data_IF_910053112097
#
_entry.id   IF_910053112097
#
_cell.length_a   1.000
_cell.length_b   1.000
_cell.length_c   1.000
_cell.angle_alpha   90.00
_cell.angle_beta   90.00
_cell.angle_gamma   90.00
#
_symmetry.space_group_name_H-M   'P 1'
#
loop_
_entity.id
_entity.type
_entity.pdbx_description
1 polymer ?
#
# COMPACT_ATOMS: atom_id res chain seq x y z
N UNK A 1 16.41 -1.02 -26.72
CA UNK A 1 14.97 -1.59 -26.84
C UNK A 1 14.34 -2.15 -27.59
N UNK A 2 13.97 -3.52 -27.41
CA UNK A 2 13.10 -4.16 -28.36
C UNK A 2 11.51 -3.75 -27.90
N UNK A 3 11.09 -2.99 -28.87
CA UNK A 3 9.48 -2.73 -29.03
C UNK A 3 8.64 -3.90 -28.70
N UNK A 4 7.96 -4.14 -27.37
CA UNK A 4 6.98 -5.39 -27.31
C UNK A 4 5.89 -5.03 -27.98
N UNK A 5 5.66 -5.99 -29.28
CA UNK A 5 4.50 -5.64 -30.21
C UNK A 5 3.54 -6.38 -29.65
N UNK A 6 2.42 -5.20 -29.30
CA UNK A 6 1.24 -5.67 -28.59
C UNK A 6 0.46 -6.88 -29.41
N UNK A 7 0.36 -7.94 -29.08
CA UNK A 7 -0.53 -9.34 -29.50
C UNK A 7 -1.31 -8.31 -29.66
N UNK A 8 -2.38 -8.59 -30.79
CA UNK A 8 -3.64 -8.30 -30.98
C UNK A 8 -4.67 -9.48 -30.57
N UNK A 9 -5.11 -9.97 -29.62
CA UNK A 9 -5.85 -10.52 -29.20
C UNK A 9 -6.93 -11.16 -30.95
N UNK A 10 -6.71 -12.24 -30.55
CA UNK A 10 -7.94 -13.06 -31.36
C UNK A 10 -8.82 -12.56 -31.31
N UNK A 11 -10.11 -12.22 -32.30
CA UNK A 11 -11.15 -11.86 -32.00
C UNK A 11 -12.07 -13.34 -31.37
N UNK A 12 -11.67 -14.25 -31.87
CA UNK A 12 -11.91 -15.36 -30.82
C UNK A 12 -12.23 -15.06 -29.85
N UNK A 13 -10.88 -15.12 -28.90
CA UNK A 13 -10.24 -15.00 -27.44
C UNK A 13 -11.56 -13.97 -26.84
N UNK A 14 -11.57 -12.81 -27.97
CA UNK A 14 -12.21 -11.91 -27.20
C UNK A 14 -14.03 -12.21 -26.79
N UNK A 15 -14.81 -13.02 -28.47
CA UNK A 15 -15.67 -13.58 -27.70
C UNK A 15 -15.91 -14.89 -27.01
N UNK A 16 -14.70 -15.48 -26.33
CA UNK A 16 -15.06 -16.57 -25.52
C UNK A 16 -14.88 -15.83 -24.25
N UNK A 17 -13.96 -14.92 -23.91
CA UNK A 17 -14.13 -14.31 -22.73
C UNK A 17 -15.08 -13.47 -22.08
N UNK A 18 -15.81 -13.05 -23.42
CA UNK A 18 -17.10 -12.42 -22.89
C UNK A 18 -17.96 -13.29 -22.51
N UNK A 19 -18.07 -14.41 -23.14
CA UNK A 19 -19.02 -15.48 -22.88
C UNK A 19 -18.48 -16.20 -21.65
N UNK A 20 -17.26 -16.02 -21.20
CA UNK A 20 -16.69 -16.99 -19.81
C UNK A 20 -17.54 -15.70 -18.17
N UNK A 21 -17.43 -14.46 -19.11
CA UNK A 21 -17.76 -13.42 -18.18
C UNK A 21 -19.38 -13.26 -17.85
N UNK A 22 -20.32 -13.69 -18.79
CA UNK A 22 -21.86 -13.58 -18.93
C UNK A 22 -21.88 -14.93 -17.82
N UNK A 23 -20.84 -15.93 -17.82
CA UNK A 23 -21.08 -16.99 -16.70
C UNK A 23 -20.16 -17.14 -15.25
N UNK A 24 -20.24 -15.70 -15.52
CA UNK A 24 -19.64 -14.97 -14.12
C UNK A 24 -17.84 -15.90 -13.89
N UNK A 25 -16.92 -16.15 -14.93
CA UNK A 25 -15.91 -16.29 -14.99
C UNK A 25 -15.12 -15.46 -15.23
N UNK A 26 -13.95 -15.05 -14.40
CA UNK A 26 -12.75 -14.17 -15.41
C UNK A 26 -11.45 -14.48 -15.90
N UNK A 27 -11.29 -15.01 -17.07
CA UNK A 27 -10.05 -15.39 -17.37
C UNK A 27 -9.28 -14.54 -17.84
N UNK A 28 -7.85 -15.00 -16.90
CA UNK A 28 -6.66 -14.25 -17.21
C UNK A 28 -5.89 -14.88 -17.33
N UNK A 29 -5.78 -14.26 -18.55
CA UNK A 29 -4.08 -14.95 -19.82
C UNK A 29 -2.48 -14.32 -19.07
N UNK A 30 -2.19 -15.49 -18.27
CA UNK A 30 -1.28 -15.63 -17.47
C UNK A 30 0.30 -15.55 -18.46
N UNK A 31 -0.14 -15.95 -19.63
CA UNK A 31 1.16 -16.11 -20.48
C UNK A 31 1.37 -14.64 -20.89
N UNK A 32 0.78 -13.88 -21.28
CA UNK A 32 0.94 -12.06 -21.03
C UNK A 32 1.51 -11.59 -19.65
N UNK A 33 1.71 -12.24 -18.24
CA UNK A 33 2.49 -11.65 -17.35
C UNK A 33 4.20 -11.41 -17.17
N UNK A 34 4.53 -9.60 -18.26
CA UNK A 34 5.63 -9.81 -19.03
C UNK A 34 5.70 -8.90 -17.31
N UNK A 35 6.81 -9.90 -16.50
CA UNK A 35 7.90 -9.14 -15.51
C UNK A 35 8.51 -8.55 -16.09
N UNK A 36 8.10 -6.70 -15.82
CA UNK A 36 9.26 -6.00 -15.91
C UNK A 36 10.41 -6.49 -14.76
N UNK A 37 11.36 -7.07 -15.16
CA UNK A 37 12.51 -7.36 -14.71
C UNK A 37 13.46 -6.94 -15.28
N UNK A 38 14.02 -5.88 -14.03
CA UNK A 38 15.70 -5.57 -14.24
C UNK A 38 16.44 -7.34 -14.86
N UNK A 39 16.81 -7.45 -15.52
CA UNK A 39 17.45 -8.60 -15.89
C UNK A 39 18.60 -9.14 -14.59
N UNK A 40 18.16 -8.69 -13.23
CA UNK A 40 18.83 -8.58 -12.03
C UNK A 40 17.89 -9.49 -11.51
N UNK A 41 18.13 -10.72 -11.85
CA UNK A 41 17.35 -12.20 -10.90
C UNK A 41 17.78 -11.34 -9.35
N UNK A 42 16.40 -11.11 -8.58
CA UNK A 42 16.74 -10.38 -7.57
C UNK A 42 16.47 -12.27 -6.69
N UNK A 43 18.25 -12.24 -6.26
CA UNK A 43 18.60 -14.06 -5.87
C UNK A 43 18.16 -14.15 -4.70
N UNK A 44 17.09 -13.49 -3.75
CA UNK A 44 16.89 -13.29 -2.50
C UNK A 44 15.33 -12.91 -1.78
N UNK A 45 14.53 -13.76 -1.96
CA UNK A 45 13.34 -13.51 -1.35
C UNK A 45 13.88 -12.09 -0.10
N UNK A 46 13.12 -11.59 -0.19
CA UNK A 46 12.55 -10.06 0.87
C UNK A 46 11.90 -10.97 2.44
N UNK A 47 11.03 -11.60 2.21
CA UNK A 47 10.03 -12.96 3.37
C UNK A 47 11.03 -13.32 3.83
N UNK A 48 11.90 -14.43 2.96
CA UNK A 48 12.52 -15.92 3.74
C UNK A 48 13.83 -15.51 3.18
N UNK A 49 14.77 -15.55 3.61
CA UNK A 49 16.38 -15.55 3.06
C UNK A 49 16.62 -16.43 2.53
N UNK A 50 17.60 -16.52 1.77
CA UNK A 50 17.67 -17.72 0.63
C UNK A 50 16.51 -18.35 -0.48
N UNK A 51 15.80 -17.20 -0.35
CA UNK A 51 14.54 -17.72 -1.40
C UNK A 51 14.61 -16.89 -2.26
N UNK A 52 14.40 -17.43 -3.22
CA UNK A 52 14.05 -16.26 -4.72
C UNK A 52 12.86 -15.92 -4.25
N UNK A 53 12.33 -14.26 -4.47
CA UNK A 53 11.29 -14.12 -4.35
C UNK A 53 10.78 -13.77 -5.88
N UNK A 54 9.31 -14.45 -6.37
CA UNK A 54 8.66 -13.55 -7.96
C UNK A 54 8.09 -12.40 -7.30
N UNK A 55 8.13 -11.23 -7.89
CA UNK A 55 7.08 -10.40 -7.90
C UNK A 55 6.08 -10.41 -9.37
N UNK A 56 5.14 -10.53 -8.47
CA UNK A 56 3.60 -10.65 -10.17
C UNK A 56 3.61 -9.25 -10.34
N UNK A 57 4.06 -8.15 -11.06
CA UNK A 57 3.18 -7.06 -11.69
C UNK A 57 1.57 -7.21 -12.06
N UNK A 58 0.86 -6.30 -11.30
CA UNK A 58 -0.21 -6.41 -11.02
C UNK A 58 -0.91 -5.29 -12.27
N UNK A 59 0.20 -5.27 -13.13
CA UNK A 59 -0.41 -4.61 -14.74
C UNK A 59 0.68 -3.28 -15.04
N UNK A 60 0.23 -2.56 -15.65
CA UNK A 60 1.51 -1.38 -16.30
C UNK A 60 0.15 -0.29 -17.14
N UNK A 61 -0.21 0.61 -15.89
CA UNK A 61 -1.05 1.76 -16.45
C UNK A 61 -0.03 2.85 -17.09
N UNK A 62 -0.65 3.13 -18.30
CA UNK A 62 0.01 4.41 -18.61
C UNK A 62 -0.88 5.86 -17.94
N UNK A 63 -0.21 6.62 -17.45
CA UNK A 63 -0.81 8.02 -16.95
C UNK A 63 -0.54 9.10 -18.27
N UNK A 64 -1.52 9.49 -19.51
CA UNK A 64 -1.45 10.06 -20.33
C UNK A 64 -1.80 11.52 -20.22
N UNK A 65 -2.23 11.92 -18.76
CA UNK A 65 -1.74 13.40 -18.65
C UNK A 65 -1.26 13.54 -17.55
N UNK A 66 -1.02 14.84 -17.84
CA UNK A 66 -0.21 16.06 -16.48
C UNK A 66 -0.69 15.31 -15.02
N UNK A 67 -0.03 14.57 -14.23
CA UNK A 67 0.11 14.69 -13.10
C UNK A 67 0.50 16.08 -12.38
N UNK A 68 -0.81 16.28 -10.92
CA UNK A 68 -0.67 17.35 -10.23
C UNK A 68 -0.16 17.68 -9.33
N UNK A 69 -0.52 16.20 -8.50
CA UNK A 69 -0.29 15.37 -7.32
C UNK A 69 -0.24 14.35 -6.91
N UNK A 70 0.69 13.75 -6.01
CA UNK A 70 0.61 12.20 -5.14
C UNK A 70 0.69 12.27 -3.25
N UNK A 71 -0.47 12.03 -2.98
CA UNK A 71 -0.46 12.14 -1.75
C UNK A 71 -0.57 10.40 -1.13
N UNK A 72 0.46 10.27 -0.50
CA UNK A 72 1.01 9.17 0.28
C UNK A 72 0.08 9.15 1.48
N UNK A 73 -0.79 7.95 1.61
CA UNK A 73 -1.68 7.73 3.07
C UNK A 73 -0.54 6.52 3.93
N UNK A 74 -0.03 6.63 4.57
CA UNK A 74 0.36 5.83 5.52
C UNK A 74 -0.22 5.42 6.87
N UNK A 75 -0.71 4.04 6.68
CA UNK A 75 -1.82 3.52 7.94
C UNK A 75 -0.66 2.72 9.06
N UNK A 76 -1.15 3.34 9.99
CA UNK A 76 0.49 3.22 11.97
C UNK A 76 -0.94 2.70 12.52
N UNK A 77 -0.30 1.40 13.58
CA UNK A 77 -0.77 1.45 14.53
C UNK A 77 0.05 0.60 15.57
N UNK A 78 1.16 1.57 16.55
CA UNK A 78 2.39 1.16 17.02
C UNK A 78 2.34 0.16 18.10
N UNK A 79 0.87 0.29 18.80
CA UNK A 79 0.95 -0.44 20.07
C UNK A 79 -0.01 -1.89 20.29
N UNK A 80 -0.11 -2.24 18.46
CA UNK A 80 -0.57 -3.39 18.86
C UNK A 80 0.92 -4.81 18.34
N UNK A 81 0.82 -5.27 19.70
CA UNK A 81 1.51 -6.97 19.20
C UNK A 81 1.01 -7.14 18.03
N UNK A 82 2.03 -7.81 17.25
CA UNK A 82 1.74 -8.51 15.97
C UNK A 82 1.49 -9.93 16.32
N UNK A 83 0.58 -10.45 16.63
CA UNK A 83 -0.18 -11.46 16.65
C UNK A 83 -0.40 -12.14 15.62
N UNK A 84 -0.22 -11.55 14.60
CA UNK A 84 -1.22 -12.96 13.36
C UNK A 84 0.03 -13.22 12.46
N UNK A 85 1.54 -13.18 12.29
CA UNK A 85 2.37 -13.08 11.35
C UNK A 85 2.83 -14.92 12.10
N UNK A 86 2.64 -15.78 11.93
CA UNK A 86 3.43 -17.13 12.19
C UNK A 86 4.66 -17.54 11.65
N UNK A 87 5.29 -16.38 11.03
CA UNK A 87 6.34 -16.51 10.48
C UNK A 87 7.05 -15.27 10.95
N UNK A 88 8.23 -15.61 11.46
CA UNK A 88 9.55 -14.80 12.13
C UNK A 88 10.17 -14.12 10.99
N UNK A 89 9.83 -12.41 11.58
CA UNK A 89 10.53 -11.53 10.98
C UNK A 89 11.86 -11.22 10.51
N UNK A 90 12.47 -10.66 9.36
CA UNK A 90 13.67 -10.41 8.88
C UNK A 90 14.43 -9.62 10.21
N UNK A 91 13.79 -8.45 10.57
CA UNK A 91 14.07 -7.89 12.02
C UNK A 91 13.43 -8.31 13.37
N UNK A 92 13.89 -8.97 14.10
CA UNK A 92 13.04 -9.52 15.11
C UNK A 92 12.72 -7.80 16.27
N UNK A 93 12.11 -7.10 15.82
CA UNK A 93 11.91 -5.69 16.55
C UNK A 93 10.62 -5.21 16.93
N UNK A 94 10.30 -4.42 17.38
CA UNK A 94 9.18 -4.11 17.96
C UNK A 94 8.33 -3.31 16.90
N UNK A 95 7.07 -3.31 16.90
CA UNK A 95 6.06 -2.60 15.74
C UNK A 95 6.71 -0.89 15.54
N UNK A 96 6.76 -0.49 16.40
CA UNK A 96 7.44 1.03 16.58
C UNK A 96 8.40 1.14 15.72
N UNK A 97 9.75 0.37 15.68
CA UNK A 97 10.72 0.25 14.52
C UNK A 97 9.98 0.39 13.22
N UNK A 98 9.31 -0.90 13.23
CA UNK A 98 8.84 -0.91 11.69
C UNK A 98 8.23 -0.11 11.19
N UNK A 99 7.65 0.81 12.00
CA UNK A 99 6.69 1.76 11.77
C UNK A 99 7.34 3.24 11.07
N UNK A 100 8.55 3.30 12.07
CA UNK A 100 9.62 4.72 11.51
C UNK A 100 10.32 4.42 10.35
N UNK A 101 10.67 2.68 10.18
CA UNK A 101 11.94 2.80 9.23
C UNK A 101 10.88 2.63 7.77
N UNK A 102 9.55 2.81 7.88
CA UNK A 102 8.33 2.56 7.02
C UNK A 102 8.22 4.57 6.70
N UNK A 103 8.12 5.02 7.63
CA UNK A 103 8.16 6.59 7.77
C UNK A 103 9.27 7.37 7.08
N UNK A 104 10.15 7.15 7.55
CA UNK A 104 11.66 7.12 6.98
C UNK A 104 12.05 6.72 5.62
N UNK A 105 11.39 5.37 4.86
CA UNK A 105 11.70 5.35 3.90
C UNK A 105 10.97 6.44 2.58
N UNK A 106 9.43 6.29 3.75
CA UNK A 106 8.88 7.25 2.83
C UNK A 106 9.03 8.69 2.61
N UNK A 107 9.64 9.33 3.84
CA UNK A 107 10.21 10.56 3.10
C UNK A 107 11.08 10.84 2.75
N UNK A 108 12.16 9.88 2.45
CA UNK A 108 13.07 9.66 1.44
C UNK A 108 12.73 9.79 0.16
N UNK A 109 11.68 8.97 0.06
CA UNK A 109 11.18 8.31 -1.57
C UNK A 109 10.61 10.03 -1.85
N UNK A 110 9.73 10.46 -1.36
CA UNK A 110 9.00 12.06 -1.59
C UNK A 110 9.70 12.71 -2.03
N UNK A 111 10.94 12.91 -0.73
CA UNK A 111 12.14 14.25 -0.85
C UNK A 111 12.57 13.70 -2.09
N UNK A 112 13.17 12.45 -2.55
CA UNK A 112 13.65 12.07 -4.07
C UNK A 112 12.53 12.15 -5.04
N UNK A 113 11.55 12.14 -5.23
CA UNK A 113 10.65 12.62 -6.15
C UNK A 113 10.10 13.92 -6.07
N UNK A 114 10.18 14.75 -5.03
CA UNK A 114 10.24 15.85 -5.40
C UNK A 114 11.32 17.00 -6.11
N UNK A 115 12.22 16.01 -6.01
CA UNK A 115 13.70 16.80 -6.84
C UNK A 115 13.60 16.26 -8.41
N UNK A 116 12.96 15.48 -8.67
CA UNK A 116 12.47 14.79 -10.39
C UNK A 116 11.18 15.87 -10.60
N UNK A 117 10.32 15.74 -10.06
CA UNK A 117 9.01 16.10 -9.97
C UNK A 117 8.96 17.40 -10.29
N UNK A 118 9.11 18.80 -10.25
CA UNK A 118 8.89 19.97 -9.92
C UNK A 118 7.32 20.58 -9.68
N UNK A 119 6.75 19.95 -10.78
CA UNK A 119 5.30 20.51 -10.68
C UNK A 119 4.33 19.63 -10.35
N UNK A 120 4.46 18.59 -9.79
CA UNK A 120 3.93 17.96 -8.58
C UNK A 120 3.50 18.41 -7.19
N UNK A 121 2.76 18.23 -6.86
CA UNK A 121 2.35 18.39 -5.08
C UNK A 121 2.89 17.36 -4.62
N UNK A 122 3.56 17.16 -3.67
CA UNK A 122 3.63 16.16 -2.14
C UNK A 122 3.21 16.31 -1.05
N UNK A 123 2.04 15.71 -0.50
CA UNK A 123 1.60 15.09 0.42
C UNK A 123 1.72 14.35 1.15
N UNK A 124 2.02 13.96 2.72
CA UNK A 124 2.04 12.70 3.19
C UNK A 124 0.63 13.00 4.84
N UNK A 125 -0.24 11.72 4.25
CA UNK A 125 -1.06 11.84 5.46
C UNK A 125 -0.81 10.60 6.41
N UNK A 126 -0.70 10.36 7.60
CA UNK A 126 -0.55 9.40 8.46
C UNK A 126 -2.04 9.25 8.99
N UNK A 127 -2.42 7.69 9.00
CA UNK A 127 -3.93 7.79 9.80
C UNK A 127 -3.34 6.48 11.16
N UNK A 128 -3.43 7.07 12.29
CA UNK A 128 -3.08 6.73 13.35
C UNK A 128 -4.11 5.90 14.14
N UNK A 129 -4.09 4.91 14.47
CA UNK A 129 -4.61 3.46 15.59
C UNK A 129 -3.79 3.74 16.98
N UNK A 130 -4.08 4.67 17.61
CA UNK A 130 -3.88 3.77 19.15
C UNK A 130 -2.63 4.35 19.46
N UNK A 131 -1.53 4.62 18.74
CA UNK A 131 0.07 4.85 19.29
C UNK A 131 0.17 5.57 19.99
N UNK A 132 1.05 5.68 21.13
CA UNK A 132 1.55 6.47 22.23
C UNK A 132 1.78 7.66 21.90
N UNK A 133 1.47 8.75 22.74
CA UNK A 133 2.11 9.97 22.58
C UNK A 133 3.69 10.51 22.29
N UNK A 134 4.22 9.97 22.72
CA UNK A 134 5.27 9.95 22.37
C UNK A 134 5.78 9.33 20.91
N UNK A 135 5.15 8.27 20.53
CA UNK A 135 5.53 7.48 19.36
C UNK A 135 4.94 8.74 17.73
N UNK A 136 3.91 9.20 18.40
CA UNK A 136 3.34 10.01 17.42
C UNK A 136 4.01 11.44 17.44
N UNK A 137 4.62 12.09 18.63
CA UNK A 137 5.76 12.51 18.30
C UNK A 137 6.43 13.00 17.89
N UNK A 138 7.13 11.29 18.01
CA UNK A 138 8.35 11.06 17.46
C UNK A 138 8.33 11.28 15.33
N UNK A 139 7.21 10.79 15.23
CA UNK A 139 6.58 10.92 13.88
C UNK A 139 6.27 12.00 13.39
N UNK A 140 6.07 13.00 14.40
CA UNK A 140 5.20 14.74 13.50
C UNK A 140 6.97 14.93 13.78
N UNK A 141 7.92 14.69 14.28
CA UNK A 141 9.15 15.58 14.06
C UNK A 141 9.70 15.41 13.16
N UNK A 142 9.53 13.87 12.80
CA UNK A 142 9.89 13.70 11.66
C UNK A 142 9.85 14.52 10.49
N UNK A 143 8.45 14.53 10.46
CA UNK A 143 8.02 14.92 9.33
C UNK A 143 8.48 16.46 9.06
N UNK A 144 7.88 16.57 10.04
CA UNK A 144 8.30 18.82 10.12
C UNK A 144 10.27 18.62 10.10
N UNK A 145 10.76 17.43 9.95
CA UNK A 145 11.92 17.99 9.52
C UNK A 145 12.47 17.47 8.13
N UNK A 146 11.37 17.19 7.55
CA UNK A 146 11.41 16.27 6.44
C UNK A 146 11.31 17.76 5.15
N UNK A 147 10.93 18.85 5.17
CA UNK A 147 10.22 19.62 4.47
C UNK A 147 9.16 18.96 3.36
N UNK A 148 8.69 18.10 3.79
CA UNK A 148 7.27 17.81 3.10
C UNK A 148 5.73 18.24 4.24
N UNK A 149 4.72 18.57 3.03
CA UNK A 149 3.40 18.72 3.77
C UNK A 149 2.86 17.44 4.16
N UNK A 150 2.52 17.96 5.62
CA UNK A 150 1.79 16.58 6.04
C UNK A 150 0.79 16.82 6.88
N UNK A 151 0.16 15.75 7.11
CA UNK A 151 -1.27 15.68 8.12
C UNK A 151 -1.20 14.50 8.91
N UNK A 152 -1.48 14.38 10.29
CA UNK A 152 -1.46 13.10 10.72
C UNK A 152 -2.95 13.10 11.77
N UNK A 153 -3.92 12.02 11.62
CA UNK A 153 -5.29 11.82 11.67
C UNK A 153 -5.19 10.74 12.83
N UNK A 154 -6.50 10.81 13.65
CA UNK A 154 -6.77 9.40 14.30
C UNK A 154 -7.74 8.61 13.78
N UNK A 155 -7.62 7.56 13.76
CA UNK A 155 -8.58 6.48 13.14
C UNK A 155 -9.69 6.79 14.04
N UNK A 156 -10.99 7.41 13.78
CA UNK A 156 -12.32 7.25 13.58
C UNK A 156 -12.36 5.94 14.09
N UNK A 157 -12.38 4.91 14.79
CA UNK A 157 -12.18 3.63 14.68
C UNK A 157 -13.94 3.44 14.74
N UNK A 158 -14.55 3.70 16.00
CA UNK A 158 -15.84 3.33 16.27
C UNK A 158 -16.87 4.25 15.05
N UNK A 159 -16.55 4.94 14.23
CA UNK A 159 -17.61 4.77 12.99
C UNK A 159 -17.55 4.27 12.28
N UNK A 160 -16.39 3.47 12.05
CA UNK A 160 -15.66 2.58 10.87
C UNK A 160 -16.10 0.80 11.33
N UNK A 161 -15.68 0.86 12.51
CA UNK A 161 -15.24 -0.25 13.37
C UNK A 161 -17.02 -1.10 13.00
N UNK A 162 -17.99 -0.27 13.22
CA UNK A 162 -19.70 -0.57 13.30
C UNK A 162 -20.09 -1.21 12.09
N UNK A 163 -19.34 -0.68 10.47
CA UNK A 163 -19.73 -1.44 9.41
C UNK A 163 -19.05 -2.48 8.73
N UNK A 164 -18.56 -3.15 9.71
CA UNK A 164 -17.17 -3.96 9.35
C UNK A 164 -17.95 -5.24 9.91
N UNK A 165 -18.34 -6.45 9.15
CA UNK A 165 -19.30 -8.05 9.78
C UNK A 165 -17.99 -8.52 10.61
N UNK A 166 -18.33 -8.81 11.63
CA UNK A 166 -17.63 -9.69 12.67
C UNK A 166 -16.83 -10.88 11.63
N UNK A 167 -15.81 -11.49 12.12
CA UNK A 167 -14.66 -11.70 11.21
C UNK A 167 -14.20 -13.04 11.82
N UNK A 168 -14.03 -12.39 13.42
CA UNK A 168 -13.36 -13.64 13.84
C UNK A 168 -14.32 -13.69 15.82
N UNK A 169 -14.82 -14.82 16.07
CA UNK A 169 -15.37 -15.09 17.43
C UNK A 169 -15.04 -15.26 18.23
N UNK A 170 -14.06 -16.17 18.31
CA UNK A 170 -13.26 -16.84 19.13
C UNK A 170 -11.65 -16.38 20.00
N UNK A 171 -11.38 -15.51 18.74
CA UNK A 171 -10.48 -14.43 19.49
C UNK A 171 -10.15 -12.98 19.34
N UNK A 172 -10.93 -12.77 20.55
CA UNK A 172 -11.46 -11.50 20.62
C UNK A 172 -10.26 -9.23 20.20
N UNK A 173 -8.67 -10.18 20.41
CA UNK A 173 -7.99 -9.59 20.20
C UNK A 173 -7.38 -9.44 18.46
N UNK A 174 -7.27 -10.65 18.10
CA UNK A 174 -7.56 -10.53 16.62
C UNK A 174 -8.52 -9.70 15.82
N UNK A 175 -9.62 -10.30 16.26
CA UNK A 175 -11.17 -9.48 15.80
C UNK A 175 -10.65 -8.03 16.00
N UNK A 176 -10.50 -7.70 17.02
CA UNK A 176 -9.95 -6.58 17.49
C UNK A 176 -9.11 -6.02 16.57
N UNK A 177 -8.10 -6.47 16.15
CA UNK A 177 -6.80 -6.03 15.26
C UNK A 177 -7.46 -6.05 13.94
N UNK A 178 -8.11 -7.19 13.14
CA UNK A 178 -8.86 -6.88 12.17
C UNK A 178 -9.67 -6.00 11.95
N UNK A 179 -10.69 -5.57 12.94
CA UNK A 179 -11.60 -4.82 12.88
C UNK A 179 -10.52 -3.17 12.39
N UNK A 180 -9.61 -3.23 13.52
CA UNK A 180 -9.01 -1.74 13.64
C UNK A 180 -8.20 -1.56 11.90
N UNK A 181 -7.35 -2.46 11.40
CA UNK A 181 -6.82 -2.80 9.99
C UNK A 181 -7.67 -2.05 9.19
N UNK A 182 -8.94 -2.98 8.81
CA UNK A 182 -10.04 -2.52 8.29
C UNK A 182 -10.83 -1.14 7.98
N UNK A 183 -11.09 -1.09 9.48
CA UNK A 183 -11.73 0.68 9.63
C UNK A 183 -10.58 2.05 9.20
N UNK A 184 -9.11 1.60 9.19
CA UNK A 184 -7.91 2.25 8.44
C UNK A 184 -8.03 2.25 6.98
N UNK A 185 -8.14 1.06 6.47
CA UNK A 185 -8.14 0.83 4.91
C UNK A 185 -9.57 1.97 5.01
N UNK A 186 -10.58 1.64 5.19
CA UNK A 186 -12.03 2.61 4.81
C UNK A 186 -11.77 3.64 5.07
N UNK A 187 -11.14 4.38 6.31
CA UNK A 187 -11.26 5.88 6.63
C UNK A 187 -9.90 6.47 5.46
N UNK A 188 -8.71 5.73 5.18
CA UNK A 188 -7.96 5.83 4.04
C UNK A 188 -8.46 6.18 2.43
N UNK A 189 -9.33 5.29 2.16
CA UNK A 189 -10.15 5.34 1.29
C UNK A 189 -11.12 6.83 1.03
N UNK A 190 -11.71 6.86 2.57
CA UNK A 190 -12.79 7.98 2.41
C UNK A 190 -11.77 9.75 2.44
N UNK A 191 -10.62 9.34 3.14
CA UNK A 191 -9.91 10.73 3.09
C UNK A 191 -8.95 11.05 1.64
N UNK A 192 -8.71 10.06 0.56
CA UNK A 192 -8.16 9.87 -0.65
C UNK A 192 -9.48 10.26 -0.92
N UNK A 193 -10.66 10.12 -1.28
CA UNK A 193 -11.84 10.65 -2.37
C UNK A 193 -12.09 12.32 -2.12
N UNK A 194 -11.64 12.23 -0.61
CA UNK A 194 -12.22 13.73 0.03
C UNK A 194 -10.92 14.87 -0.11
N UNK A 195 -9.93 14.27 -0.13
CA UNK A 195 -9.06 15.70 -0.17
C UNK A 195 -7.79 14.94 -1.33
N UNK A 196 -7.80 14.04 -2.14
CA UNK A 196 -6.57 14.26 -2.64
C UNK A 196 -7.25 14.73 -4.74
N UNK A 197 -6.27 15.52 -4.82
CA UNK A 197 -6.53 15.96 -6.48
C UNK A 197 -6.57 15.05 -7.37
N UNK A 198 -5.37 14.02 -6.87
CA UNK A 198 -5.18 13.25 -8.54
C UNK A 198 -4.34 12.14 -8.06
N UNK A 199 -3.44 11.59 -7.68
CA UNK A 199 -3.11 10.20 -7.30
C UNK A 199 -2.62 10.17 -5.64
N UNK A 200 -3.18 9.08 -5.25
CA UNK A 200 -3.30 8.78 -4.20
C UNK A 200 -2.47 7.43 -3.71
N UNK A 201 -0.85 7.28 -3.37
CA UNK A 201 -0.50 5.70 -3.07
C UNK A 201 -0.90 5.47 -1.29
N UNK A 202 -1.35 4.11 -1.28
CA UNK A 202 -1.66 3.60 -0.14
C UNK A 202 -0.32 2.89 0.92
N UNK A 203 0.34 2.96 1.97
CA UNK A 203 1.31 2.09 2.39
C UNK A 203 0.72 2.13 3.97
N UNK A 204 1.09 0.51 3.81
CA UNK A 204 0.88 -0.62 4.98
C UNK A 204 2.32 -0.54 5.78
N UNK A 205 2.12 -0.25 6.93
CA UNK A 205 3.79 -0.65 7.78
C UNK A 205 3.87 -1.83 8.37
#
# INVERSE_FOLDING_TARGET
MKEIKSNKKNPLTKIFIKLCRIFGFEIIDQSNFTIPTSNKAINESISVPGKNSVTLPLGKVEITRSVRSLDVILRTCMSVNMLTQSKKRMFEKNKEEYTMRSLTSIIRSVNHAKNIFKNVKFKVFVIDHNSEKNQIDSMKSMLKNSNISFEILNLKFKEFSNQIKKINEENKEVTLNQKSNMSNIHQSLVLSKEKSEDLTYFVED
#
